data_IF_362888004929
#
_entry.id   IF_362888004929
#
_cell.length_a   1.000
_cell.length_b   1.000
_cell.length_c   1.000
_cell.angle_alpha   90.00
_cell.angle_beta   90.00
_cell.angle_gamma   90.00
#
_symmetry.space_group_name_H-M   'P 1'
#
loop_
_entity.id
_entity.type
_entity.pdbx_description
1 polymer ?
#
# COMPACT_ATOMS: atom_id res chain seq x y z
N UNK A 1 2.33 9.27 22.77
CA UNK A 1 1.13 9.41 22.62
C UNK A 1 0.72 10.77 21.48
N UNK A 2 1.00 10.88 20.36
CA UNK A 2 0.30 9.61 19.45
C UNK A 2 1.13 9.01 18.87
N UNK A 3 0.63 7.71 18.98
CA UNK A 3 1.90 6.68 18.14
C UNK A 3 2.04 7.21 16.52
N UNK A 4 2.27 7.30 15.43
CA UNK A 4 1.96 6.28 14.65
C UNK A 4 3.60 6.29 13.45
N UNK A 5 4.22 5.01 13.22
CA UNK A 5 5.58 4.81 12.64
C UNK A 5 4.69 5.03 10.79
N UNK A 6 3.46 5.76 10.55
CA UNK A 6 3.11 5.72 9.63
C UNK A 6 3.59 6.64 9.05
N UNK A 7 4.09 6.74 7.57
CA UNK A 7 4.30 7.95 7.29
C UNK A 7 3.36 8.47 6.02
N UNK A 8 2.78 7.48 5.68
CA UNK A 8 1.52 7.76 4.80
C UNK A 8 0.43 6.76 4.97
N UNK A 9 -0.96 7.34 4.91
CA UNK A 9 -2.10 6.23 5.14
C UNK A 9 -3.06 6.60 4.42
N UNK A 10 -3.52 5.99 3.46
CA UNK A 10 -4.49 6.39 2.69
C UNK A 10 -5.68 4.91 2.44
N UNK A 11 -7.33 5.44 2.74
CA UNK A 11 -7.92 4.84 2.40
C UNK A 11 -8.18 4.94 0.65
N UNK A 12 -8.52 3.74 0.10
CA UNK A 12 -8.75 3.50 -1.40
C UNK A 12 -9.80 2.79 -1.49
N UNK A 13 -10.66 3.18 -2.61
CA UNK A 13 -11.68 2.37 -2.95
C UNK A 13 -11.66 2.24 -4.48
N UNK A 14 -11.34 1.46 -4.96
CA UNK A 14 -11.09 0.82 -6.12
C UNK A 14 -11.85 -0.35 -6.76
N UNK A 15 -12.22 -0.18 -7.74
CA UNK A 15 -13.36 -1.92 -7.84
C UNK A 15 -12.61 -3.13 -7.91
N UNK A 16 -11.65 -3.06 -7.48
CA UNK A 16 -10.67 -4.49 -7.43
C UNK A 16 -10.12 -4.68 -5.77
N UNK A 17 -10.77 -3.28 -5.13
CA UNK A 17 -10.07 -3.33 -3.67
C UNK A 17 -10.54 -2.14 -2.93
N UNK A 18 -11.38 -2.58 -1.61
CA UNK A 18 -11.77 -1.67 -0.88
C UNK A 18 -11.38 -1.87 0.54
N UNK A 19 -10.37 -0.60 0.87
CA UNK A 19 -9.40 -0.41 2.18
C UNK A 19 -8.71 0.42 2.33
N UNK A 20 -7.16 -0.21 3.25
CA UNK A 20 -6.28 1.03 3.02
C UNK A 20 -4.72 0.50 2.80
N UNK A 21 -4.14 1.36 2.66
CA UNK A 21 -2.97 1.48 2.36
C UNK A 21 -2.09 2.45 3.84
N UNK A 22 -1.23 1.46 4.23
CA UNK A 22 -0.50 2.22 4.98
C UNK A 22 1.35 1.85 4.85
N UNK A 23 2.02 3.14 4.33
CA UNK A 23 3.67 3.32 4.90
C UNK A 23 3.72 3.71 6.00
N UNK A 24 4.93 2.44 6.51
CA UNK A 24 5.21 3.02 8.07
C UNK A 24 6.96 3.32 7.54
N UNK A 25 7.67 4.01 7.92
CA UNK A 25 9.24 4.01 8.11
C UNK A 25 9.60 4.00 9.69
N UNK A 26 10.26 2.45 9.85
CA UNK A 26 10.72 1.96 11.33
C UNK A 26 12.74 2.26 11.20
N UNK A 27 13.05 1.59 12.32
CA UNK A 27 14.20 1.29 12.45
C UNK A 27 14.95 0.52 11.43
N UNK A 28 14.09 -1.11 10.97
CA UNK A 28 14.47 -1.85 10.22
C UNK A 28 14.24 -0.99 8.61
N UNK A 29 13.94 -0.05 8.40
CA UNK A 29 13.78 0.20 7.13
C UNK A 29 12.10 0.89 6.94
N UNK A 30 11.69 0.50 5.46
CA UNK A 30 10.48 0.98 5.15
C UNK A 30 9.35 0.11 5.46
N UNK A 31 7.99 -0.15 5.40
CA UNK A 31 7.18 -0.99 5.17
C UNK A 31 6.11 -0.78 4.10
N UNK A 32 5.62 -1.88 3.91
CA UNK A 32 4.31 -1.53 3.24
C UNK A 32 3.22 -2.50 3.87
N UNK A 33 1.90 -1.88 4.73
CA UNK A 33 0.56 -2.42 4.67
C UNK A 33 -0.28 -2.51 3.88
N UNK A 34 -0.65 -3.41 3.72
CA UNK A 34 -2.50 -3.38 2.81
C UNK A 34 -2.81 -3.93 3.58
N UNK A 35 -4.09 -3.39 3.91
CA UNK A 35 -5.72 -4.16 4.39
C UNK A 35 -7.13 -3.74 4.14
N UNK A 36 -7.62 -4.88 3.34
CA UNK A 36 -8.50 -4.59 2.88
C UNK A 36 -9.57 -5.73 2.38
N UNK A 37 -10.84 -5.75 2.02
CA UNK A 37 -11.57 -7.05 0.96
C UNK A 37 -11.17 -6.56 -0.25
N UNK A 38 -11.27 -7.26 -0.87
CA UNK A 38 -11.77 -7.51 -2.33
C UNK A 38 -13.50 -7.80 -2.74
N UNK A 39 -13.91 -6.68 -3.74
CA UNK A 39 -15.21 -6.77 -3.36
C UNK A 39 -16.49 -7.89 -4.40
N UNK A 40 -15.03 -8.71 -5.72
CA UNK A 40 -15.58 -9.23 -6.03
C UNK A 40 -16.09 -10.80 -5.80
N UNK A 41 -15.14 -10.83 -4.89
CA UNK A 41 -15.81 -12.23 -4.12
C UNK A 41 -15.49 -12.30 -2.20
N UNK A 42 -15.14 -10.96 -1.88
CA UNK A 42 -15.40 -11.06 -0.07
C UNK A 42 -14.07 -11.10 0.28
N UNK A 43 -13.05 -11.50 -0.30
CA UNK A 43 -12.14 -11.56 0.07
C UNK A 43 -11.17 -10.98 0.81
N UNK A 44 -10.91 -11.06 2.16
CA UNK A 44 -9.95 -10.47 3.09
C UNK A 44 -8.24 -10.30 2.17
N UNK A 45 -7.91 -9.00 1.93
CA UNK A 45 -6.54 -8.83 1.59
C UNK A 45 -5.88 -8.65 2.56
N UNK A 46 -4.56 -8.77 3.26
CA UNK A 46 -3.70 -8.30 4.11
C UNK A 46 -2.49 -8.51 3.73
N UNK A 47 -1.56 -7.34 3.11
CA UNK A 47 -0.09 -7.69 2.66
C UNK A 47 0.62 -7.00 3.87
N UNK A 48 1.89 -7.77 3.92
CA UNK A 48 2.87 -6.58 4.94
C UNK A 48 4.20 -6.98 4.54
N UNK A 49 5.10 -6.33 3.64
CA UNK A 49 6.03 -6.39 2.99
C UNK A 49 7.04 -5.21 3.06
N UNK A 50 8.49 -5.53 3.00
CA UNK A 50 9.33 -4.55 3.19
C UNK A 50 9.46 -4.03 1.91
N UNK A 51 9.21 -2.28 2.06
CA UNK A 51 9.41 -1.24 0.71
C UNK A 51 11.04 -1.53 -0.18
N UNK A 52 11.90 -1.52 1.03
CA UNK A 52 13.31 -1.57 -0.04
C UNK A 52 13.66 -3.48 -0.54
N UNK A 53 12.97 -4.13 -0.68
CA UNK A 53 12.73 -5.38 -1.10
C UNK A 53 12.65 -5.18 -2.76
N UNK A 54 12.36 -4.39 -3.26
CA UNK A 54 12.39 -3.76 -4.60
C UNK A 54 12.59 -2.88 -5.47
N UNK A 55 13.37 -1.85 -6.10
CA UNK A 55 13.62 -0.89 -6.36
C UNK A 55 12.17 0.09 -6.81
N UNK A 56 11.37 -1.09 -7.70
CA UNK A 56 10.02 0.05 -8.72
C UNK A 56 9.28 -0.28 -7.38
N UNK A 57 8.90 -1.00 -6.39
CA UNK A 57 8.02 -0.75 -5.29
C UNK A 57 8.31 0.61 -4.15
N UNK A 58 9.88 0.46 -4.46
CA UNK A 58 10.52 1.78 -3.20
C UNK A 58 10.29 2.82 -3.95
N UNK A 59 10.51 2.87 -5.27
CA UNK A 59 9.76 4.60 -5.99
C UNK A 59 8.33 4.59 -5.74
N UNK A 60 7.66 3.64 -6.12
CA UNK A 60 5.96 3.58 -6.22
C UNK A 60 5.79 4.37 -4.54
N UNK A 61 6.42 3.93 -3.36
CA UNK A 61 6.45 4.08 -2.33
C UNK A 61 6.87 5.39 -1.65
N UNK A 62 7.89 5.98 -2.70
CA UNK A 62 7.99 7.69 -2.32
C UNK A 62 7.19 8.59 -3.02
N UNK A 63 6.75 8.16 -4.25
CA UNK A 63 5.29 8.69 -5.09
C UNK A 63 4.24 8.84 -4.16
N UNK A 64 3.65 7.57 -3.36
CA UNK A 64 2.96 7.81 -2.62
C UNK A 64 2.73 8.37 -1.53
N UNK A 65 4.18 8.63 -0.64
CA UNK A 65 4.23 9.42 0.68
C UNK A 65 4.35 10.88 0.34
N UNK A 66 4.80 11.02 -1.08
CA UNK A 66 4.64 12.69 -1.91
C UNK A 66 3.35 13.04 -2.32
N UNK A 67 2.30 12.17 -2.16
CA UNK A 67 0.85 12.43 -1.97
C UNK A 67 0.29 12.24 -3.71
N UNK A 68 1.33 11.33 -4.03
CA UNK A 68 0.65 10.71 -5.36
C UNK A 68 -0.25 9.62 -5.58
N UNK A 69 -2.12 9.48 -5.48
CA UNK A 69 -3.01 8.78 -5.18
C UNK A 69 -3.01 7.97 -6.56
N UNK A 70 -2.49 8.24 -7.80
CA UNK A 70 -2.23 6.98 -8.72
C UNK A 70 -1.02 6.21 -8.19
N UNK A 71 0.24 6.65 -8.10
CA UNK A 71 0.86 5.73 -7.21
C UNK A 71 0.60 4.73 -7.04
N UNK A 72 -0.35 5.05 -5.65
CA UNK A 72 -1.30 4.19 -4.84
C UNK A 72 -2.11 2.46 -5.43
N UNK A 73 -2.43 3.47 -6.57
CA UNK A 73 -3.36 2.03 -7.17
C UNK A 73 -2.05 1.10 -7.94
N UNK A 74 -0.87 2.09 -8.67
CA UNK A 74 0.15 0.63 -8.90
C UNK A 74 0.61 0.30 -8.23
N UNK A 75 0.68 0.77 -7.19
CA UNK A 75 1.84 -0.55 -6.18
C UNK A 75 0.95 -1.24 -5.37
N UNK A 76 -1.13 -0.88 -5.37
CA UNK A 76 -1.36 -2.20 -5.09
C UNK A 76 -1.65 -3.53 -6.53
N UNK A 77 -1.18 -2.86 -7.70
CA UNK A 77 -1.25 -3.81 -8.61
C UNK A 77 0.25 -4.18 -8.75
N UNK A 78 1.28 -3.57 -8.13
CA UNK A 78 2.75 -4.31 -8.45
C UNK A 78 2.37 -5.51 -7.33
N UNK A 79 1.87 -5.06 -5.79
CA UNK A 79 1.84 -5.78 -4.93
C UNK A 79 0.84 -7.49 -4.83
N UNK A 80 0.17 -7.37 -6.13
CA UNK A 80 -0.80 -8.40 -6.28
C UNK A 80 -2.22 -8.39 -5.53
N UNK A 81 -2.53 -7.16 -5.27
CA UNK A 81 -3.93 -6.48 -4.56
C UNK A 81 -4.59 -6.58 -5.84
N UNK A 82 -4.11 -5.55 -6.98
CA UNK A 82 -5.15 -5.30 -7.44
C UNK A 82 -4.67 -6.09 -9.34
N UNK A 83 -5.40 -6.47 -10.41
CA UNK A 83 -5.13 -6.76 -11.58
C UNK A 83 -4.32 -5.96 -12.22
N UNK A 84 -3.53 -5.78 -12.92
CA UNK A 84 -2.56 -5.15 -13.58
C UNK A 84 -3.59 -4.55 -15.00
N UNK A 85 -4.58 -3.41 -14.79
CA UNK A 85 -4.93 -2.90 -16.01
C UNK A 85 -4.29 -2.97 -17.35
#
# INVERSE_FOLDING_TARGET
MDDDGARARLELHEPGFDGELVIEEGRDGRHVRVSGIRPQDGAAVVKDLPADRDPELAELVELVVGGDDAAAVRLLAHVGVLDPA
#
